data_IF_140631123259
#
_entry.id   IF_140631123259
#
_cell.length_a   1.000
_cell.length_b   1.000
_cell.length_c   1.000
_cell.angle_alpha   90.00
_cell.angle_beta   90.00
_cell.angle_gamma   90.00
#
_symmetry.space_group_name_H-M   'P 1'
#
loop_
_entity.id
_entity.type
_entity.pdbx_description
1 polymer ?
#
# COMPACT_ATOMS: atom_id res chain seq x y z
N UNK A 1 -14.86 -3.78 -3.62
CA UNK A 1 -13.81 -3.77 -2.77
C UNK A 1 -13.66 -3.15 -1.65
N UNK A 2 -14.07 -3.90 -0.70
CA UNK A 2 -14.18 -2.73 0.64
C UNK A 2 -12.86 -2.39 0.96
N UNK A 3 -12.92 -0.73 1.82
CA UNK A 3 -11.70 0.01 2.37
C UNK A 3 -11.02 -0.66 3.74
N UNK A 4 -12.21 -1.41 4.27
CA UNK A 4 -11.37 -2.55 5.28
C UNK A 4 -10.36 -3.10 4.81
N UNK A 5 -9.79 -3.96 3.72
CA UNK A 5 -8.63 -4.66 4.03
C UNK A 5 -7.21 -3.83 4.25
N UNK A 6 -7.72 -2.54 3.42
CA UNK A 6 -6.57 -1.32 3.69
C UNK A 6 -5.95 -0.88 5.14
N UNK A 7 -7.28 -0.73 6.01
CA UNK A 7 -6.88 -0.22 7.70
C UNK A 7 -6.59 -1.58 8.37
N UNK A 8 -7.02 -2.45 8.25
CA UNK A 8 -6.27 -3.97 8.81
C UNK A 8 -4.87 -3.90 8.44
N UNK A 9 -4.86 -4.56 7.48
CA UNK A 9 -3.56 -4.50 6.65
C UNK A 9 -2.61 -3.10 6.91
N UNK A 10 -2.78 -2.34 7.03
CA UNK A 10 -2.25 -0.86 7.54
C UNK A 10 -1.71 -0.91 8.82
N UNK A 11 -2.60 -1.24 9.30
CA UNK A 11 -2.64 -1.08 11.22
C UNK A 11 -1.33 -2.00 11.67
N UNK A 12 -1.30 -3.53 11.11
CA UNK A 12 -0.51 -4.48 11.29
C UNK A 12 0.43 -4.20 11.40
N UNK A 13 0.97 -3.32 9.64
CA UNK A 13 2.06 -3.08 9.25
C UNK A 13 2.84 -1.64 10.43
N UNK A 14 1.78 -1.09 10.79
CA UNK A 14 2.32 0.03 11.41
C UNK A 14 2.78 -0.21 12.95
N UNK A 15 1.90 -0.90 13.18
CA UNK A 15 2.26 -1.67 15.26
C UNK A 15 3.49 -2.11 14.92
N UNK A 16 3.65 -3.29 13.32
CA UNK A 16 5.17 -3.75 13.68
C UNK A 16 6.31 -2.50 13.39
N UNK A 17 6.17 -1.71 12.26
CA UNK A 17 6.79 -0.86 12.51
C UNK A 17 7.27 0.03 13.96
N UNK A 18 6.38 0.47 14.09
CA UNK A 18 6.86 1.42 15.65
C UNK A 18 7.24 0.56 16.70
N UNK A 19 6.96 -1.19 16.86
CA UNK A 19 7.44 -2.46 17.50
C UNK A 19 9.29 -1.94 17.72
N UNK A 20 9.54 -1.48 16.21
CA UNK A 20 10.66 -2.29 15.99
C UNK A 20 11.85 -0.90 15.72
N UNK A 21 10.82 0.01 15.78
CA UNK A 21 11.19 1.56 16.10
C UNK A 21 12.39 1.99 16.96
N UNK A 22 13.47 2.92 16.37
CA UNK A 22 14.27 3.78 17.07
C UNK A 22 13.75 4.64 18.41
N UNK A 23 13.86 4.72 19.19
CA UNK A 23 13.40 5.94 20.44
C UNK A 23 12.99 7.03 19.64
N UNK A 24 13.58 7.34 19.09
CA UNK A 24 13.62 9.02 18.14
C UNK A 24 12.27 8.56 17.25
N UNK A 25 12.64 7.51 16.41
CA UNK A 25 11.39 7.54 15.46
C UNK A 25 9.99 6.93 16.41
N UNK A 26 9.99 6.38 17.64
CA UNK A 26 8.79 6.11 18.23
C UNK A 26 8.36 7.36 18.63
N UNK A 27 8.95 8.49 19.12
CA UNK A 27 9.05 9.91 19.78
C UNK A 27 8.20 10.49 18.51
N UNK A 28 8.52 10.57 17.07
CA UNK A 28 7.89 10.98 16.57
C UNK A 28 6.47 10.60 16.51
N UNK A 29 6.05 9.13 16.50
CA UNK A 29 4.88 9.06 16.01
C UNK A 29 4.23 9.64 17.00
N UNK A 30 4.44 9.48 18.67
CA UNK A 30 3.66 9.93 19.65
C UNK A 30 3.28 11.39 19.91
N UNK A 31 4.48 11.73 19.16
CA UNK A 31 4.51 13.44 18.93
C UNK A 31 3.28 13.50 17.96
N UNK A 32 3.24 13.22 17.24
CA UNK A 32 2.02 13.08 15.82
C UNK A 32 0.38 12.39 16.71
N UNK A 33 0.66 11.50 17.69
CA UNK A 33 -0.60 11.77 18.26
C UNK A 33 -0.63 12.58 19.16
N UNK A 34 0.01 13.58 20.11
CA UNK A 34 -0.14 14.39 20.83
C UNK A 34 -0.53 15.80 19.94
N UNK A 35 -0.19 15.98 18.68
CA UNK A 35 -0.58 16.76 17.53
C UNK A 35 -1.89 16.49 17.82
N UNK A 36 -2.63 15.28 17.46
CA UNK A 36 -4.42 15.21 17.43
C UNK A 36 -4.66 15.24 18.47
N UNK A 37 -4.27 14.55 19.77
CA UNK A 37 -4.89 15.02 20.33
C UNK A 37 -4.97 15.80 21.08
N UNK A 38 -5.77 17.08 21.31
CA UNK A 38 -5.73 18.15 21.30
C UNK A 38 -6.33 19.15 22.79
N UNK A 39 -7.45 18.19 23.07
CA UNK A 39 -7.91 17.97 24.21
C UNK A 39 -7.24 17.46 25.85
N UNK A 40 -6.32 16.31 25.14
CA UNK A 40 -5.37 15.91 26.21
C UNK A 40 -5.91 14.39 26.90
N UNK A 41 -7.33 14.01 26.43
CA UNK A 41 -7.73 12.78 26.82
C UNK A 41 -7.39 11.29 26.39
N UNK A 42 -6.11 11.53 25.55
CA UNK A 42 -5.52 10.20 25.47
C UNK A 42 -6.06 9.23 24.32
N UNK A 43 -7.29 10.07 23.68
CA UNK A 43 -7.56 9.65 22.13
C UNK A 43 -7.64 10.77 21.32
N UNK A 44 -8.07 10.52 20.07
CA UNK A 44 -8.31 11.04 19.19
C UNK A 44 -10.10 10.90 18.35
N UNK A 45 -10.74 11.88 18.72
CA UNK A 45 -11.93 11.95 18.17
C UNK A 45 -12.12 12.92 16.71
N UNK A 46 -13.24 12.46 16.04
CA UNK A 46 -13.38 12.58 14.24
C UNK A 46 -13.22 14.06 13.84
N UNK A 47 -13.68 14.97 14.81
CA UNK A 47 -13.07 16.03 14.95
C UNK A 47 -12.04 16.60 14.86
N UNK A 48 -11.16 16.30 16.00
CA UNK A 48 -9.53 16.29 16.39
C UNK A 48 -8.88 15.95 14.92
N UNK A 49 -9.43 14.75 14.66
CA UNK A 49 -8.64 14.32 13.44
C UNK A 49 -8.79 15.15 11.62
N UNK A 50 -10.17 15.70 11.63
CA UNK A 50 -10.57 16.58 11.19
C UNK A 50 -9.76 18.30 10.81
N UNK A 51 -9.35 18.00 12.18
CA UNK A 51 -8.62 19.20 12.57
C UNK A 51 -7.58 19.38 12.09
N UNK A 52 -6.44 18.16 12.63
CA UNK A 52 -5.71 18.40 12.30
C UNK A 52 -4.79 17.49 10.87
N UNK A 53 -5.62 16.71 10.57
CA UNK A 53 -5.49 15.58 9.11
C UNK A 53 -6.36 16.46 8.02
N UNK A 54 -6.09 16.67 7.35
CA UNK A 54 -6.93 17.52 6.08
C UNK A 54 -7.35 15.73 5.06
N UNK A 55 -8.57 15.65 3.91
CA UNK A 55 -8.66 15.14 2.96
C UNK A 55 -9.28 13.85 3.34
N UNK A 56 -9.47 12.82 2.77
CA UNK A 56 -10.04 11.48 2.68
C UNK A 56 -10.14 10.79 3.73
N UNK A 57 -9.23 10.88 4.71
CA UNK A 57 -8.95 10.23 6.27
C UNK A 57 -10.28 11.01 7.08
N UNK A 58 -10.52 12.43 6.55
CA UNK A 58 -12.06 12.75 7.75
C UNK A 58 -13.23 12.41 6.94
N UNK A 59 -13.13 11.37 6.16
CA UNK A 59 -14.43 11.07 5.83
C UNK A 59 -14.83 9.73 6.75
N UNK A 60 -16.11 10.08 7.32
CA UNK A 60 -16.80 9.22 8.46
C UNK A 60 -16.40 7.49 8.34
N UNK A 61 -17.11 6.96 6.79
CA UNK A 61 -16.23 6.41 6.97
C UNK A 61 -15.49 5.07 7.01
N UNK A 62 -14.22 6.15 6.67
CA UNK A 62 -12.90 5.90 6.90
C UNK A 62 -12.50 5.72 8.02
N UNK A 63 -12.90 6.78 9.14
CA UNK A 63 -12.79 7.44 10.25
C UNK A 63 -13.50 5.60 11.58
N UNK A 64 -14.62 5.06 10.56
CA UNK A 64 -15.43 3.83 11.39
C UNK A 64 -14.54 2.69 11.31
N UNK A 65 -13.77 2.97 10.15
CA UNK A 65 -12.87 1.30 9.86
C UNK A 65 -11.32 1.91 10.41
N UNK A 66 -10.87 3.05 11.22
CA UNK A 66 -9.87 3.05 11.36
C UNK A 66 -10.03 2.94 13.38
N UNK A 67 -11.25 3.25 13.48
CA UNK A 67 -12.08 2.55 14.96
C UNK A 67 -12.33 1.09 14.93
N UNK A 68 -11.50 0.26 15.05
CA UNK A 68 -11.49 -1.01 15.19
C UNK A 68 -12.34 -1.50 17.09
N UNK A 69 -11.97 -0.80 17.61
CA UNK A 69 -12.47 -1.06 18.96
C UNK A 69 -14.15 -0.75 18.54
N UNK A 70 -14.46 -0.48 17.85
CA UNK A 70 -15.55 0.92 18.07
C UNK A 70 -16.00 2.23 19.29
N UNK A 71 -15.12 2.43 19.62
CA UNK A 71 -15.58 3.31 21.08
C UNK A 71 -15.92 4.68 20.38
N UNK A 72 -16.04 4.87 19.09
CA UNK A 72 -16.09 6.23 18.64
C UNK A 72 -14.69 7.31 18.72
N UNK A 73 -13.78 6.85 18.70
CA UNK A 73 -12.57 7.26 19.35
C UNK A 73 -11.20 6.66 18.51
N UNK A 74 -10.23 7.51 18.22
CA UNK A 74 -9.42 6.71 18.04
C UNK A 74 -7.78 6.77 19.47
N UNK A 75 -7.61 5.80 19.61
CA UNK A 75 -6.51 5.02 20.86
C UNK A 75 -5.14 5.39 19.45
N UNK A 76 -3.96 5.41 20.23
CA UNK A 76 -2.74 5.08 20.28
C UNK A 76 -2.43 4.51 19.54
N UNK A 77 -2.75 3.16 18.97
CA UNK A 77 -2.51 2.32 17.96
C UNK A 77 -3.47 2.53 16.76
N UNK A 78 -4.52 2.56 17.05
CA UNK A 78 -5.78 3.19 15.92
C UNK A 78 -5.10 4.36 15.00
N UNK A 79 -4.54 5.34 16.16
CA UNK A 79 -3.69 6.49 15.08
C UNK A 79 -2.46 6.23 14.57
N UNK A 80 -1.63 5.22 14.60
CA UNK A 80 0.00 4.38 14.16
C UNK A 80 -0.50 3.87 12.85
N UNK A 81 -1.66 3.59 12.84
CA UNK A 81 -2.29 3.34 11.17
C UNK A 81 -2.40 4.74 10.34
N UNK A 82 -3.11 5.68 11.00
CA UNK A 82 -3.10 7.35 10.47
C UNK A 82 -1.92 7.78 9.89
N UNK A 83 -0.65 7.41 11.05
CA UNK A 83 0.20 7.86 10.66
C UNK A 83 1.11 7.60 9.51
N UNK A 84 1.41 6.25 9.66
CA UNK A 84 1.49 5.16 8.47
C UNK A 84 0.95 5.59 7.08
N UNK A 85 -0.13 6.14 7.41
CA UNK A 85 -0.96 6.22 5.78
C UNK A 85 -0.45 7.41 5.55
N UNK A 86 -0.18 8.87 6.42
CA UNK A 86 -0.53 9.85 6.07
C UNK A 86 1.87 9.82 5.61
N UNK A 87 2.66 9.33 6.39
CA UNK A 87 3.72 9.49 6.39
C UNK A 87 4.72 8.53 5.52
N UNK A 88 3.86 7.29 5.55
CA UNK A 88 4.77 6.40 4.83
C UNK A 88 4.24 5.50 2.92
N UNK A 89 2.52 5.93 2.93
CA UNK A 89 2.16 5.71 2.31
C UNK A 89 1.92 6.85 1.16
N UNK A 90 2.38 6.56 0.17
CA UNK A 90 2.19 7.44 -1.47
C UNK A 90 1.28 7.34 -2.00
N UNK A 91 0.27 8.40 -1.50
CA UNK A 91 -1.24 8.60 -1.91
C UNK A 91 -1.14 9.31 -2.88
N UNK A 92 -1.67 8.05 -3.89
CA UNK A 92 -1.15 8.30 -5.45
C UNK A 92 -3.26 8.32 -6.07
N UNK A 93 -3.01 9.26 -6.95
CA UNK A 93 -4.16 9.06 -7.77
C UNK A 93 -4.47 9.08 -8.91
N UNK A 94 -5.47 7.93 -9.53
CA UNK A 94 -5.91 6.79 -10.60
C UNK A 94 -5.87 8.32 -11.74
N UNK A 95 -4.91 7.92 -12.43
CA UNK A 95 -4.68 8.68 -14.15
C UNK A 95 -6.14 8.78 -14.56
N UNK A 96 -6.58 7.75 -14.93
CA UNK A 96 -8.11 7.95 -15.33
C UNK A 96 -9.08 8.84 -15.15
N UNK A 97 -9.93 8.33 -13.56
CA UNK A 97 -10.61 8.67 -13.24
C UNK A 97 -10.51 9.67 -12.09
N UNK A 98 -9.36 10.34 -12.00
CA UNK A 98 -8.50 10.55 -10.92
C UNK A 98 -9.27 10.54 -9.29
N UNK A 99 -9.44 9.33 -9.29
CA UNK A 99 -10.01 9.01 -7.92
C UNK A 99 -9.02 8.48 -7.11
N UNK A 100 -8.94 8.29 -5.79
CA UNK A 100 -7.81 7.87 -5.09
C UNK A 100 -7.75 6.25 -5.28
N UNK A 101 -6.52 5.99 -5.28
CA UNK A 101 -5.87 4.98 -5.68
C UNK A 101 -5.74 3.82 -3.60
N UNK A 102 -6.85 3.31 -3.37
CA UNK A 102 -6.64 3.14 -1.80
C UNK A 102 -7.40 1.27 -2.40
N UNK A 103 -6.02 0.59 -2.38
CA UNK A 103 -5.90 -0.64 -2.66
C UNK A 103 -5.21 -1.24 -3.38
N UNK A 104 -5.49 -2.37 -3.91
CA UNK A 104 -4.51 -2.86 -5.48
C UNK A 104 -4.74 -2.09 -6.60
N UNK A 105 -3.98 -1.56 -7.18
CA UNK A 105 -3.74 -0.94 -8.53
C UNK A 105 -2.57 -1.33 -9.74
N UNK A 106 -2.24 -0.87 -10.77
CA UNK A 106 -1.65 -0.88 -11.29
C UNK A 106 -0.43 0.52 -11.93
N UNK A 107 0.32 0.53 -11.68
CA UNK A 107 1.45 0.88 -11.99
C UNK A 107 2.41 1.02 -13.26
N UNK A 108 2.87 2.38 -14.11
CA UNK A 108 3.84 1.73 -15.00
C UNK A 108 4.94 1.68 -14.75
N UNK A 109 5.53 0.01 -14.74
CA UNK A 109 7.21 0.54 -14.36
C UNK A 109 7.74 1.18 -15.27
N UNK A 110 7.62 1.94 -16.42
CA UNK A 110 8.42 2.67 -16.70
C UNK A 110 8.30 4.53 -16.21
N UNK A 111 6.76 4.86 -15.69
CA UNK A 111 6.87 5.69 -15.20
C UNK A 111 6.91 6.08 -13.71
N UNK A 112 6.81 4.44 -13.04
CA UNK A 112 7.10 4.41 -11.15
C UNK A 112 8.16 5.42 -11.17
N UNK A 113 8.23 6.21 -9.92
CA UNK A 113 8.62 7.03 -9.15
C UNK A 113 9.10 8.31 -10.05
N UNK A 114 8.76 8.74 -10.95
CA UNK A 114 8.93 10.10 -11.78
C UNK A 114 7.73 10.84 -11.47
N UNK A 115 8.10 11.26 -10.23
CA UNK A 115 6.65 12.31 -9.85
C UNK A 115 7.32 13.52 -10.34
N UNK A 116 5.84 14.59 -11.17
CA UNK A 116 4.50 13.82 -10.87
C UNK A 116 4.23 13.36 -12.11
N UNK A 117 4.94 12.76 -13.32
CA UNK A 117 4.41 11.76 -14.29
C UNK A 117 4.52 10.48 -13.59
N UNK A 118 4.20 9.70 -12.73
CA UNK A 118 3.91 8.76 -12.55
C UNK A 118 2.40 8.13 -13.16
N UNK A 119 2.13 7.07 -13.82
CA UNK A 119 1.03 6.67 -14.47
C UNK A 119 0.43 5.24 -14.08
N UNK A 120 -0.85 5.46 -13.07
CA UNK A 120 -1.28 4.55 -12.26
C UNK A 120 -2.60 4.57 -12.29
N UNK A 121 -3.34 3.67 -12.29
CA UNK A 121 -4.81 3.27 -12.48
C UNK A 121 -5.65 2.75 -11.75
N UNK A 122 -6.48 2.58 -10.93
CA UNK A 122 -7.48 1.94 -10.37
C UNK A 122 -7.83 0.35 -11.05
N UNK A 123 -7.96 -0.48 -10.63
CA UNK A 123 -8.58 -1.79 -11.29
C UNK A 123 -10.16 -1.60 -12.60
N UNK A 124 -10.63 -0.25 -12.17
CA UNK A 124 -11.96 -0.55 -12.92
C UNK A 124 -11.45 0.37 -14.09
N UNK A 125 -10.86 1.29 -14.17
CA UNK A 125 -10.25 2.53 -15.24
C UNK A 125 -9.29 0.81 -16.01
N UNK A 126 -8.52 0.25 -15.16
CA UNK A 126 -7.64 -0.52 -16.09
C UNK A 126 -8.25 -1.83 -16.50
N UNK A 127 -8.93 -1.83 -16.01
CA UNK A 127 -9.80 -3.02 -16.87
C UNK A 127 -10.84 -2.91 -18.01
N UNK A 128 -11.07 -0.94 -18.15
CA UNK A 128 -12.12 -0.61 -19.28
C UNK A 128 -11.10 -0.85 -20.48
N UNK A 129 -9.51 -0.33 -20.13
CA UNK A 129 -8.63 -0.28 -21.50
C UNK A 129 -9.36 1.36 -21.69
N UNK A 130 -9.45 2.33 -20.67
CA UNK A 130 -9.21 3.81 -21.21
C UNK A 130 -7.87 4.44 -21.35
N UNK A 131 -7.19 3.97 -22.23
CA UNK A 131 -5.55 4.45 -21.64
C UNK A 131 -5.72 5.03 -22.56
N UNK A 132 -6.00 4.45 -24.30
CA UNK A 132 -5.12 4.56 -25.25
C UNK A 132 -4.74 6.01 -25.62
N UNK A 133 -5.03 7.05 -25.02
CA UNK A 133 -5.23 8.24 -25.66
C UNK A 133 -4.27 9.37 -24.84
N UNK A 134 -3.75 9.17 -23.64
CA UNK A 134 -3.32 9.81 -22.46
C UNK A 134 -2.04 9.37 -22.51
N UNK A 135 -1.53 7.63 -23.00
CA UNK A 135 0.00 7.64 -22.13
C UNK A 135 0.49 6.93 -23.23
N UNK A 136 1.89 7.06 -23.50
CA UNK A 136 2.72 6.99 -24.19
C UNK A 136 3.01 5.30 -24.22
N UNK A 137 2.92 4.89 -23.61
CA UNK A 137 3.76 3.29 -22.99
C UNK A 137 2.47 2.17 -22.91
N UNK A 138 2.53 1.06 -24.02
CA UNK A 138 2.40 -0.06 -23.78
C UNK A 138 0.77 -0.42 -23.04
N UNK A 139 0.39 -0.91 -22.27
CA UNK A 139 -0.25 -1.83 -21.51
C UNK A 139 0.37 -3.11 -21.04
N UNK A 140 1.21 -3.08 -21.17
CA UNK A 140 2.04 -4.43 -21.26
C UNK A 140 3.38 -3.85 -19.86
N UNK A 141 3.20 -2.66 -19.67
CA UNK A 141 4.35 -1.75 -18.71
C UNK A 141 3.54 -1.61 -17.41
N UNK A 142 1.93 -1.39 -17.42
CA UNK A 142 1.11 -1.80 -15.84
C UNK A 142 1.14 -2.81 -15.37
N UNK A 143 2.26 -2.66 -14.31
CA UNK A 143 1.96 -3.57 -13.19
C UNK A 143 1.26 -3.58 -12.12
N UNK A 144 0.29 -4.62 -11.61
CA UNK A 144 -0.08 -4.55 -10.00
C UNK A 144 0.91 -4.63 -8.74
N UNK A 145 0.79 -4.69 -7.87
CA UNK A 145 2.31 -4.49 -6.83
C UNK A 145 2.90 -5.93 -6.85
N UNK A 146 1.74 -7.32 -6.96
CA UNK A 146 2.90 -8.15 -7.26
C UNK A 146 3.67 -8.40 -7.77
N UNK A 147 3.11 -7.97 -9.17
CA UNK A 147 4.44 -8.08 -10.19
C UNK A 147 5.10 -7.28 -10.46
N UNK A 148 5.44 -5.64 -10.04
CA UNK A 148 6.11 -4.91 -9.63
C UNK A 148 7.38 -5.71 -8.56
N UNK A 149 6.99 -5.72 -7.80
CA UNK A 149 7.60 -6.38 -6.76
C UNK A 149 8.78 -7.86 -7.06
N UNK A 150 7.80 -8.84 -8.05
CA UNK A 150 8.63 -9.58 -8.86
C UNK A 150 9.66 -9.25 -9.86
N UNK A 151 9.17 -8.49 -10.68
CA UNK A 151 10.45 -7.65 -11.50
C UNK A 151 11.06 -6.83 -10.76
N UNK A 152 11.56 -6.20 -9.90
CA UNK A 152 12.46 -5.68 -9.03
C UNK A 152 12.96 -6.63 -8.17
N UNK A 153 12.62 -7.74 -7.37
CA UNK A 153 13.45 -8.74 -7.20
C UNK A 153 14.53 -9.15 -8.35
N UNK A 154 13.52 -9.35 -9.08
CA UNK A 154 14.34 -10.40 -10.22
C UNK A 154 15.68 -9.31 -10.73
N UNK A 155 15.34 -8.31 -10.69
CA UNK A 155 16.73 -7.06 -10.90
C UNK A 155 17.53 -6.62 -10.13
N UNK A 156 17.42 -7.17 -8.81
CA UNK A 156 18.15 -7.26 -7.79
C UNK A 156 19.15 -8.68 -7.79
N UNK A 157 18.27 -9.58 -8.26
CA UNK A 157 19.12 -10.51 -8.42
C UNK A 157 19.92 -10.59 -9.25
N UNK A 158 19.89 -10.15 -10.68
CA UNK A 158 20.66 -9.87 -11.65
C UNK A 158 22.16 -8.90 -11.28
N UNK A 159 21.82 -7.80 -10.95
CA UNK A 159 22.79 -6.91 -10.31
C UNK A 159 23.82 -7.88 -9.34
N UNK A 160 23.49 -8.98 -8.48
CA UNK A 160 24.52 -9.94 -7.63
C UNK A 160 25.05 -10.91 -8.39
N UNK A 161 25.01 -11.03 -9.98
CA UNK A 161 25.54 -12.00 -10.35
C UNK A 161 26.78 -11.46 -10.60
N UNK A 162 28.65 -11.74 -10.58
CA UNK A 162 29.44 -11.30 -11.06
C UNK A 162 29.47 -11.48 -12.60
N UNK A 163 29.12 -10.19 -13.08
CA UNK A 163 29.29 -10.11 -14.69
C UNK A 163 28.22 -10.85 -15.87
N UNK A 164 27.68 -9.71 -16.09
CA UNK A 164 27.31 -9.70 -17.90
C UNK A 164 26.77 -8.03 -18.13
N UNK A 165 27.02 -7.84 -19.37
CA UNK A 165 27.34 -6.58 -20.12
C UNK A 165 25.64 -6.71 -20.82
N UNK A 166 25.26 -5.36 -20.99
CA UNK A 166 24.09 -4.77 -21.30
C UNK A 166 24.29 -5.44 -22.71
N UNK A 167 23.02 -6.05 -22.98
CA UNK A 167 22.50 -6.31 -24.46
C UNK A 167 20.65 -6.17 -24.04
N UNK A 168 20.16 -4.92 -24.81
CA UNK A 168 19.18 -4.41 -24.76
C UNK A 168 17.89 -5.54 -25.53
N UNK A 169 17.62 -6.47 -24.68
CA UNK A 169 16.54 -7.44 -25.14
C UNK A 169 15.00 -7.16 -23.54
N UNK A 170 14.36 -6.76 -23.82
CA UNK A 170 13.48 -6.45 -22.90
C UNK A 170 12.67 -7.81 -22.46
N UNK A 171 13.01 -7.85 -20.89
CA UNK A 171 12.28 -8.84 -20.20
C UNK A 171 10.71 -9.58 -20.30
N UNK A 172 10.31 -8.74 -21.55
CA UNK A 172 9.08 -9.36 -21.30
C UNK A 172 9.12 -11.45 -22.32
N UNK A 173 9.74 -10.85 -23.05
CA UNK A 173 10.28 -12.32 -23.61
C UNK A 173 10.68 -13.32 -22.83
N UNK A 174 11.46 -13.21 -21.83
CA UNK A 174 12.25 -14.14 -20.82
C UNK A 174 10.93 -14.85 -20.04
N UNK A 175 9.90 -14.06 -19.42
CA UNK A 175 8.80 -14.48 -19.01
C UNK A 175 7.97 -15.44 -19.45
N UNK A 176 7.80 -15.41 -21.52
CA UNK A 176 7.12 -16.20 -22.07
C UNK A 176 7.82 -17.89 -22.07
N UNK A 177 8.59 -17.97 -21.76
CA UNK A 177 9.76 -18.98 -22.07
C UNK A 177 9.89 -20.16 -21.08
N UNK A 178 9.42 -19.55 -19.88
CA UNK A 178 9.24 -20.82 -18.94
C UNK A 178 8.12 -21.31 -18.78
N UNK A 179 7.87 -22.59 -19.27
CA UNK A 179 6.19 -23.33 -18.84
C UNK A 179 6.40 -22.91 -17.05
N UNK A 180 5.34 -22.55 -16.84
CA UNK A 180 4.93 -22.38 -15.11
C UNK A 180 4.48 -23.46 -14.63
N UNK A 181 5.28 -24.37 -14.21
CA UNK A 181 5.32 -25.51 -13.24
C UNK A 181 4.62 -24.87 -12.22
N UNK A 182 3.12 -25.24 -11.90
CA UNK A 182 1.96 -24.84 -11.36
C UNK A 182 2.94 -25.73 -10.16
N UNK A 183 2.96 -24.68 -8.74
CA UNK A 183 3.37 -25.11 -7.46
C UNK A 183 2.51 -26.00 -7.01
N UNK A 184 3.22 -27.01 -6.11
CA UNK A 184 2.20 -27.77 -5.52
C UNK A 184 1.86 -27.64 -4.25
N UNK A 185 0.74 -27.40 -4.07
CA UNK A 185 0.04 -26.95 -2.77
C UNK A 185 0.22 -27.64 -1.69
N UNK A 186 0.69 -27.80 -0.75
CA UNK A 186 0.83 -28.38 0.48
C UNK A 186 -0.34 -28.14 1.59
N UNK A 187 -1.44 -28.61 2.26
CA UNK A 187 -2.59 -27.33 2.68
C UNK A 187 -1.39 -28.02 4.41
N UNK A 188 -1.78 -26.93 4.75
CA UNK A 188 -0.87 -26.85 6.64
C UNK A 188 -2.38 -27.47 7.04
N UNK A 189 -2.26 -28.66 7.89
CA UNK A 189 -3.10 -29.16 9.06
C UNK A 189 -3.34 -28.35 10.56
N UNK A 190 -4.52 -27.67 10.22
CA UNK A 190 -5.14 -26.99 11.29
C UNK A 190 -5.27 -28.02 12.59
N UNK A 191 -4.32 -27.55 13.85
CA UNK A 191 -4.57 -28.64 14.51
C UNK A 191 -6.04 -27.77 15.34
N UNK A 192 -6.73 -28.60 15.41
CA UNK A 192 -8.23 -28.71 16.05
C UNK A 192 -7.83 -28.43 17.75
N UNK A 193 -7.68 -27.39 18.27
CA UNK A 193 -7.93 -27.08 19.67
C UNK A 193 -9.48 -27.16 20.22
N UNK A 194 -9.98 -28.67 20.68
CA UNK A 194 -11.25 -28.59 20.95
C UNK A 194 -10.87 -30.62 21.44
N UNK A 195 -10.67 -30.60 22.89
CA UNK A 195 -10.76 -31.65 23.53
C UNK A 195 -10.46 -31.15 25.15
N UNK A 196 -11.53 -31.04 25.81
CA UNK A 196 -12.01 -31.32 27.57
C UNK A 196 -11.24 -30.44 28.48
#
# INVERSE_FOLDING_TARGET
MTMISLTAAGREIATAYYERASKEEKEVAEAFFRKLDANGDGRVSLHELKKSVGGWLTNEKVFKQLDENGDGTLDFYEVLAVYYMVNKLQMLLCNGCRGLLVGPYFSCSLCLGKSPNTFDLCCDCYRRGDVEHEHEHSPEHLLDHHSLLAVLRSKEAEKSLPGKVSSGETNIEIAKNKKMQKPKYYPRKLKDENSK
#
